data_IF_692191111752
#
_entry.id   IF_692191111752
#
_cell.length_a   1.000
_cell.length_b   1.000
_cell.length_c   1.000
_cell.angle_alpha   90.00
_cell.angle_beta   90.00
_cell.angle_gamma   90.00
#
_symmetry.space_group_name_H-M   'P 1'
#
loop_
_entity.id
_entity.type
_entity.pdbx_description
1 polymer ?
#
# COMPACT_ATOMS: atom_id res chain seq x y z
N UNK A 1 13.11 23.99 -11.14
CA UNK A 1 12.57 25.79 -11.50
C UNK A 1 13.45 27.16 -11.32
N UNK A 2 14.68 26.38 -12.49
CA UNK A 2 16.11 26.83 -12.36
C UNK A 2 16.19 28.39 -12.95
N UNK A 3 15.15 28.74 -13.31
CA UNK A 3 15.42 30.09 -14.46
C UNK A 3 13.73 31.32 -13.40
N UNK A 4 12.82 30.66 -12.92
CA UNK A 4 11.76 31.30 -12.55
C UNK A 4 10.38 31.70 -13.35
N UNK A 5 10.60 31.23 -14.58
CA UNK A 5 9.82 31.65 -15.90
C UNK A 5 9.06 30.52 -16.09
N UNK A 6 7.51 30.85 -16.20
CA UNK A 6 6.35 30.84 -16.07
C UNK A 6 6.55 30.02 -18.01
N UNK A 7 6.05 28.99 -17.84
CA UNK A 7 6.12 28.36 -19.59
C UNK A 7 4.33 27.92 -19.32
N UNK A 8 3.96 28.40 -20.50
CA UNK A 8 1.90 28.43 -20.65
C UNK A 8 2.26 27.62 -22.22
N UNK A 9 1.94 26.19 -21.58
CA UNK A 9 1.25 25.41 -23.23
C UNK A 9 0.07 25.41 -23.50
N UNK A 10 -0.25 25.76 -24.86
CA UNK A 10 -1.53 25.18 -25.23
C UNK A 10 -1.21 23.83 -25.62
N UNK A 11 -2.59 22.96 -25.62
CA UNK A 11 -2.73 21.84 -25.81
C UNK A 11 -4.24 21.76 -26.49
N UNK A 12 -4.39 20.49 -27.26
CA UNK A 12 -6.30 20.11 -27.69
C UNK A 12 -6.59 19.22 -26.02
N UNK A 13 -5.68 18.21 -25.68
CA UNK A 13 -6.24 17.93 -24.70
C UNK A 13 -5.39 17.65 -23.44
N UNK A 14 -5.77 17.63 -22.29
CA UNK A 14 -4.79 17.19 -21.02
C UNK A 14 -5.03 16.42 -20.45
N UNK A 15 -3.92 15.06 -19.77
CA UNK A 15 -4.03 14.04 -19.49
C UNK A 15 -3.61 14.69 -17.53
N UNK A 16 -4.17 14.23 -16.87
CA UNK A 16 -3.62 14.71 -15.77
C UNK A 16 -3.45 12.69 -15.31
N UNK A 17 -2.23 12.41 -14.79
CA UNK A 17 -1.69 10.70 -14.33
C UNK A 17 -0.59 10.96 -13.16
N UNK A 18 -0.99 11.81 -12.47
CA UNK A 18 0.47 12.07 -11.16
C UNK A 18 -0.25 11.20 -10.16
N UNK A 19 -0.42 10.33 -9.90
CA UNK A 19 -1.18 9.51 -8.58
C UNK A 19 -1.82 9.72 -7.60
N UNK A 20 -1.56 9.56 -6.78
CA UNK A 20 -2.85 9.97 -5.60
C UNK A 20 -2.32 10.44 -4.52
N UNK A 21 -2.41 10.53 -3.21
CA UNK A 21 -1.69 10.92 -1.98
C UNK A 21 -1.45 10.27 -1.31
N UNK A 22 -0.85 9.15 -1.58
CA UNK A 22 -0.36 7.73 -0.82
C UNK A 22 0.84 8.07 0.28
N UNK A 23 1.47 9.49 0.15
CA UNK A 23 2.89 10.16 0.09
C UNK A 23 2.13 10.72 1.63
N UNK A 24 1.43 11.58 1.79
CA UNK A 24 0.55 12.39 2.68
C UNK A 24 0.49 11.51 3.88
N UNK A 25 0.90 11.06 4.57
CA UNK A 25 0.46 10.04 5.74
C UNK A 25 0.17 10.87 6.74
N UNK A 26 -1.33 10.46 7.09
CA UNK A 26 -1.96 11.63 7.75
C UNK A 26 -1.80 10.63 9.29
N UNK A 27 -1.80 9.56 9.66
CA UNK A 27 -2.15 8.92 10.51
C UNK A 27 -0.92 7.74 11.33
N UNK A 28 0.87 8.62 11.03
CA UNK A 28 1.92 8.00 11.09
C UNK A 28 1.29 6.34 10.48
N UNK A 29 1.32 5.74 9.53
CA UNK A 29 1.25 4.82 9.11
C UNK A 29 3.19 5.21 8.12
N UNK A 30 3.29 3.45 8.01
CA UNK A 30 4.40 3.73 6.93
C UNK A 30 3.31 3.64 5.31
N UNK A 31 3.97 3.99 3.88
CA UNK A 31 3.28 4.06 2.89
C UNK A 31 3.88 2.97 1.68
N UNK A 32 3.69 2.26 0.91
CA UNK A 32 4.25 1.59 -0.24
C UNK A 32 4.71 2.92 -1.28
N UNK A 33 3.94 4.13 -1.19
CA UNK A 33 3.86 4.80 -2.41
C UNK A 33 5.03 5.24 -2.66
N UNK A 34 5.60 5.89 -3.97
CA UNK A 34 6.80 6.51 -4.42
C UNK A 34 6.74 7.65 -3.70
N UNK A 35 7.49 9.07 -3.55
CA UNK A 35 7.63 9.94 -2.75
C UNK A 35 6.71 11.33 -3.56
N UNK A 36 6.92 10.85 -4.86
CA UNK A 36 5.90 11.83 -5.83
C UNK A 36 4.33 11.70 -5.71
N UNK A 37 4.12 10.38 -4.40
CA UNK A 37 2.09 10.44 -4.61
C UNK A 37 1.64 11.67 -3.37
N UNK A 38 1.90 12.68 -3.72
CA UNK A 38 2.24 14.30 -3.08
C UNK A 38 0.18 14.91 -3.28
N UNK A 39 -0.49 14.52 -3.95
CA UNK A 39 -1.69 14.39 -4.23
C UNK A 39 -1.68 15.67 -5.23
N UNK A 40 -0.44 16.11 -6.11
CA UNK A 40 -0.45 17.64 -6.98
C UNK A 40 -1.30 17.48 -8.05
N UNK A 41 -2.17 16.44 -8.85
CA UNK A 41 -2.49 16.49 -9.62
C UNK A 41 -4.14 16.34 -9.51
N UNK A 42 -4.34 15.95 -8.16
CA UNK A 42 -5.84 16.18 -7.22
C UNK A 42 -5.96 17.86 -6.88
N UNK A 43 -5.40 18.18 -6.12
CA UNK A 43 -5.30 19.62 -6.21
C UNK A 43 -5.45 20.46 -7.44
N UNK A 44 -4.81 20.07 -8.48
CA UNK A 44 -5.15 20.79 -9.54
C UNK A 44 -6.13 20.55 -10.28
N UNK A 45 -6.73 19.65 -10.82
CA UNK A 45 -8.32 18.92 -10.50
C UNK A 45 -9.33 19.69 -9.87
N UNK A 46 -9.24 19.73 -8.89
CA UNK A 46 -10.25 20.37 -7.51
C UNK A 46 -10.02 22.16 -7.66
N UNK A 47 -8.74 22.62 -7.71
CA UNK A 47 -9.08 23.87 -8.07
C UNK A 47 -9.28 24.52 -9.60
N UNK A 48 -8.82 23.52 -10.25
CA UNK A 48 -9.77 23.83 -11.57
C UNK A 48 -11.53 23.54 -11.67
N UNK A 49 -11.87 22.96 -11.08
CA UNK A 49 -13.43 22.64 -10.39
C UNK A 49 -13.99 21.17 -11.08
N UNK A 50 -12.86 20.55 -11.21
CA UNK A 50 -13.40 18.79 -10.65
C UNK A 50 -13.63 18.35 -9.97
N UNK A 51 -14.91 18.09 -9.71
CA UNK A 51 -15.24 17.34 -7.92
C UNK A 51 -14.15 16.13 -7.66
N UNK A 52 -13.93 15.93 -6.75
CA UNK A 52 -13.63 14.88 -5.40
C UNK A 52 -14.31 13.85 -5.30
N UNK A 53 -14.15 12.76 -5.55
CA UNK A 53 -15.25 11.66 -5.11
C UNK A 53 -14.60 10.93 -4.27
N UNK A 54 -15.11 10.73 -2.80
CA UNK A 54 -14.65 9.50 -2.21
C UNK A 54 -12.83 9.84 -1.39
N UNK A 55 -12.85 11.30 -1.42
CA UNK A 55 -11.40 11.74 -0.73
C UNK A 55 -11.20 11.38 0.40
N UNK A 56 -11.73 10.54 1.13
CA UNK A 56 -11.21 10.20 2.25
C UNK A 56 -11.16 8.63 2.36
N UNK A 57 -11.25 8.24 1.18
CA UNK A 57 -11.31 6.67 0.97
C UNK A 57 -9.70 6.53 0.57
N UNK A 58 -9.27 5.85 1.67
CA UNK A 58 -7.85 5.13 1.92
C UNK A 58 -7.70 3.68 1.93
N UNK A 59 -6.68 3.17 1.10
CA UNK A 59 -6.91 1.93 1.11
C UNK A 59 -5.24 1.43 1.94
N UNK A 60 -5.50 0.78 2.85
CA UNK A 60 -3.97 0.19 4.05
C UNK A 60 -4.12 -1.29 3.31
N UNK A 61 -2.65 -1.70 3.03
CA UNK A 61 -2.01 -3.10 2.76
C UNK A 61 -2.25 -3.64 3.65
N UNK A 62 -2.17 -4.42 4.23
CA UNK A 62 -2.40 -5.26 6.24
C UNK A 62 -0.57 -5.56 5.95
N UNK A 63 0.00 -6.42 4.78
CA UNK A 63 0.93 -6.40 4.94
C UNK A 63 2.39 -5.74 4.44
N UNK A 64 2.89 -4.43 5.06
CA UNK A 64 4.03 -3.37 5.06
C UNK A 64 4.96 -4.12 5.63
N UNK A 65 5.92 -4.46 5.05
CA UNK A 65 7.62 -4.71 5.92
C UNK A 65 7.57 -3.75 7.57
N UNK A 66 7.48 -4.11 8.89
CA UNK A 66 7.85 -3.51 9.54
C UNK A 66 9.38 -3.35 10.00
N UNK A 67 9.80 -4.37 9.39
CA UNK A 67 11.19 -4.51 10.19
C UNK A 67 12.14 -5.26 8.61
N UNK A 68 13.33 -4.77 8.71
CA UNK A 68 14.00 -3.82 8.91
C UNK A 68 13.66 -2.56 8.76
N UNK A 69 14.08 -1.54 9.50
CA UNK A 69 13.90 0.31 9.03
C UNK A 69 14.22 0.41 7.47
N UNK A 70 14.99 -0.29 7.05
CA UNK A 70 15.90 -0.01 5.26
C UNK A 70 14.51 -0.35 4.27
N UNK A 71 13.36 -0.69 4.87
CA UNK A 71 11.94 -1.32 4.04
C UNK A 71 10.74 -1.46 5.11
N UNK A 72 11.08 -0.37 5.76
CA UNK A 72 9.98 -0.17 6.37
C UNK A 72 8.55 0.56 5.67
N UNK A 73 7.76 -0.30 5.54
CA UNK A 73 6.72 0.12 4.76
C UNK A 73 6.56 -0.28 3.34
N UNK A 74 8.07 -0.86 2.99
CA UNK A 74 8.10 -1.69 1.80
C UNK A 74 6.90 -2.48 1.89
N UNK A 75 5.92 -3.16 0.33
CA UNK A 75 4.87 -3.84 0.22
C UNK A 75 5.37 -5.16 0.41
N UNK A 76 5.07 -6.21 0.78
CA UNK A 76 5.01 -7.33 0.92
C UNK A 76 3.68 -7.73 0.70
N UNK A 77 3.70 -8.73 -0.90
CA UNK A 77 2.87 -8.57 -1.57
C UNK A 77 1.55 -9.99 -0.67
N UNK A 78 0.52 -9.77 -1.34
CA UNK A 78 -0.43 -10.57 -1.05
C UNK A 78 -0.84 -11.92 -1.30
N UNK A 79 -0.03 -12.71 -2.21
CA UNK A 79 0.38 -13.55 -2.62
C UNK A 79 1.23 -14.34 -1.67
N UNK A 80 1.95 -13.59 -0.38
CA UNK A 80 2.21 -14.53 0.56
C UNK A 80 1.29 -15.25 1.21
N UNK A 81 0.52 -14.39 1.38
CA UNK A 81 -1.41 -15.04 2.67
C UNK A 81 -1.72 -15.98 1.85
N UNK A 82 -1.61 -15.71 0.40
CA UNK A 82 -2.34 -16.69 -0.35
C UNK A 82 -1.52 -18.37 -0.43
N UNK A 83 -0.45 -18.29 -0.20
CA UNK A 83 -0.05 -19.30 -0.38
C UNK A 83 0.50 -19.91 0.81
N UNK A 84 -0.52 -19.82 1.93
CA UNK A 84 -0.75 -19.85 3.37
C UNK A 84 0.00 -19.67 4.60
N UNK A 85 0.73 -18.41 4.14
CA UNK A 85 1.22 -17.65 5.48
C UNK A 85 0.47 -17.26 6.31
N UNK A 86 0.66 -17.74 7.35
CA UNK A 86 -0.65 -16.79 8.65
C UNK A 86 -0.10 -15.56 9.28
N UNK A 87 -0.87 -14.56 10.02
CA UNK A 87 -0.67 -13.80 10.69
C UNK A 87 -0.72 -14.13 12.24
N UNK A 88 0.60 -14.29 12.41
CA UNK A 88 0.56 -14.43 14.10
C UNK A 88 0.92 -13.65 15.11
N UNK A 89 0.16 -13.49 16.14
CA UNK A 89 0.75 -12.08 17.33
C UNK A 89 2.56 -12.82 18.09
N UNK A 90 2.29 -12.01 18.67
CA UNK A 90 3.25 -11.97 19.81
C UNK A 90 3.62 -13.20 21.18
N UNK A 91 2.35 -13.98 20.88
CA UNK A 91 2.30 -15.09 22.00
C UNK A 91 2.07 -16.73 20.88
N UNK A 92 2.20 -16.11 19.71
CA UNK A 92 2.26 -17.32 18.98
C UNK A 92 0.96 -17.98 18.44
N UNK A 93 -0.31 -17.40 18.23
CA UNK A 93 -1.18 -17.38 18.09
C UNK A 93 -1.47 -16.72 16.64
N UNK A 94 -2.44 -17.50 15.79
CA UNK A 94 -3.13 -16.89 14.67
C UNK A 94 -4.45 -16.36 15.15
N UNK A 95 -4.73 -15.09 14.97
CA UNK A 95 -5.69 -14.34 15.67
C UNK A 95 -7.07 -13.88 14.49
N UNK A 96 -6.24 -14.19 13.03
CA UNK A 96 -7.40 -13.99 11.36
C UNK A 96 -7.76 -15.22 10.94
N UNK A 97 -8.43 -15.23 9.86
CA UNK A 97 -8.08 -15.98 8.49
C UNK A 97 -7.06 -15.38 7.63
N UNK A 98 -6.51 -16.15 7.03
CA UNK A 98 -4.97 -15.69 6.13
C UNK A 98 -5.80 -14.91 4.63
N UNK A 99 -6.85 -15.24 4.18
CA UNK A 99 -7.49 -14.88 3.64
C UNK A 99 -9.08 -13.72 3.00
N UNK A 100 -8.63 -13.27 4.50
CA UNK A 100 -9.54 -12.29 4.63
C UNK A 100 -9.56 -10.67 3.97
N UNK A 101 -10.15 -9.85 3.59
CA UNK A 101 -9.71 -8.91 2.66
C UNK A 101 -9.05 -7.72 3.50
N UNK A 102 -8.55 -7.12 2.79
CA UNK A 102 -7.72 -5.69 3.03
C UNK A 102 -8.04 -5.16 4.12
N UNK A 103 -8.94 -4.34 4.80
CA UNK A 103 -9.56 -3.49 4.85
C UNK A 103 -9.66 -4.48 6.81
N UNK A 104 -10.33 -5.39 6.23
CA UNK A 104 -10.59 -6.43 7.53
C UNK A 104 -9.17 -7.51 8.03
N UNK A 105 -8.39 -7.62 7.04
CA UNK A 105 -6.43 -7.58 7.93
C UNK A 105 -6.21 -6.74 8.50
N UNK A 106 -6.16 -5.87 7.98
CA UNK A 106 -5.93 -4.25 8.79
C UNK A 106 -5.64 -4.05 9.90
N UNK A 107 -7.14 -3.80 9.63
CA UNK A 107 -7.87 -3.31 10.96
C UNK A 107 -8.06 -4.62 12.23
N UNK A 108 -7.64 -6.08 11.77
CA UNK A 108 -7.08 -6.89 12.52
C UNK A 108 -5.96 -6.96 13.55
N UNK A 109 -5.01 -6.22 12.79
CA UNK A 109 -3.54 -6.51 12.64
C UNK A 109 -3.55 -4.78 13.79
N UNK A 110 -4.05 -3.79 13.53
CA UNK A 110 -3.89 -2.83 14.40
C UNK A 110 -4.68 -3.38 15.61
N UNK A 111 -5.99 -3.75 15.77
CA UNK A 111 -6.68 -4.69 17.01
C UNK A 111 -5.64 -5.12 17.70
N UNK A 112 -4.96 -5.85 17.29
CA UNK A 112 -4.09 -6.58 17.82
C UNK A 112 -3.31 -6.32 18.25
N UNK A 113 -2.25 -5.14 17.73
CA UNK A 113 -1.02 -4.64 18.13
C UNK A 113 -2.03 -3.53 19.79
N UNK A 114 -2.69 -2.11 19.09
CA UNK A 114 -2.62 -1.76 20.19
C UNK A 114 -4.14 -1.81 21.12
N UNK A 115 -5.12 -2.77 20.19
CA UNK A 115 -6.12 -2.73 21.76
C UNK A 115 -5.75 -3.68 22.84
N UNK A 116 -5.02 -5.35 21.74
CA UNK A 116 -4.84 -6.03 22.69
C UNK A 116 -3.52 -6.52 23.31
N UNK A 117 -2.40 -5.63 22.79
CA UNK A 117 -1.53 -5.28 23.71
C UNK A 117 -0.32 -6.32 23.03
N UNK A 118 -1.03 -7.59 22.25
CA UNK A 118 -0.46 -8.65 22.28
C UNK A 118 0.54 -8.20 20.44
N UNK A 119 1.16 -7.21 19.97
CA UNK A 119 2.18 -7.03 18.86
C UNK A 119 3.48 -7.07 19.37
N UNK A 120 4.16 -7.65 18.40
CA UNK A 120 5.60 -7.64 18.67
C UNK A 120 6.52 -6.20 18.71
N UNK A 121 7.06 -6.06 19.31
CA UNK A 121 7.79 -4.55 20.02
C UNK A 121 9.00 -4.94 18.56
N UNK A 122 9.08 -3.48 17.78
CA UNK A 122 9.87 -3.48 16.91
C UNK A 122 10.61 -1.26 17.45
N UNK A 123 11.79 -1.08 16.78
CA UNK A 123 12.23 -0.18 16.84
C UNK A 123 11.24 1.44 16.61
N UNK A 124 10.77 0.69 15.13
CA UNK A 124 9.47 1.52 14.45
C UNK A 124 7.82 1.48 15.22
N UNK A 125 7.90 1.07 16.32
CA UNK A 125 6.48 0.69 16.93
C UNK A 125 6.16 -0.93 16.83
N UNK A 126 4.32 -1.40 17.00
CA UNK A 126 4.28 -2.81 17.42
C UNK A 126 4.14 -3.39 15.87
N UNK A 127 4.68 -4.76 15.75
CA UNK A 127 4.37 -5.75 14.36
C UNK A 127 3.03 -6.72 14.53
N UNK A 128 3.20 -7.99 13.57
CA UNK A 128 2.81 -8.73 13.81
C UNK A 128 3.46 -9.58 13.11
N UNK A 129 3.79 -11.39 12.94
CA UNK A 129 4.30 -12.14 12.53
C UNK A 129 3.42 -12.63 11.42
N UNK A 130 3.97 -12.52 10.47
CA UNK A 130 3.74 -13.41 8.91
C UNK A 130 4.86 -14.17 8.80
N UNK A 131 4.14 -15.58 8.99
CA UNK A 131 4.76 -17.08 9.16
C UNK A 131 5.24 -17.55 7.85
N UNK A 132 5.79 -17.13 6.96
CA UNK A 132 6.69 -17.03 5.66
C UNK A 132 6.95 -18.84 5.23
N UNK A 133 7.85 -19.66 6.39
CA UNK A 133 7.98 -20.85 6.47
C UNK A 133 7.16 -22.03 6.09
N UNK A 134 6.28 -21.39 6.19
CA UNK A 134 4.93 -22.12 6.35
C UNK A 134 4.75 -22.41 5.07
N UNK A 135 4.90 -21.60 4.04
CA UNK A 135 4.75 -21.69 2.73
C UNK A 135 5.73 -23.11 1.67
N UNK A 136 6.60 -22.91 2.51
CA UNK A 136 7.27 -24.13 2.02
C UNK A 136 6.85 -25.76 2.60
N UNK A 137 6.06 -25.91 4.22
CA UNK A 137 5.61 -26.52 4.73
C UNK A 137 4.81 -27.61 4.00
N UNK A 138 3.78 -26.51 3.79
CA UNK A 138 2.40 -27.28 2.77
C UNK A 138 2.44 -27.04 1.27
N UNK A 139 3.43 -26.73 0.78
CA UNK A 139 3.82 -26.55 -0.88
C UNK A 139 5.09 -27.56 -1.26
N UNK A 140 6.12 -27.76 -0.36
CA UNK A 140 7.07 -28.49 -0.53
C UNK A 140 8.30 -26.99 -0.45
N UNK A 141 9.11 -27.71 -0.47
CA UNK A 141 10.80 -27.19 -0.31
C UNK A 141 11.13 -26.45 -1.27
N UNK A 142 11.55 -24.97 -1.44
CA UNK A 142 11.87 -24.34 -2.66
C UNK A 142 10.44 -23.54 -3.03
N UNK A 143 9.26 -24.02 -2.94
CA UNK A 143 8.39 -22.75 -3.01
C UNK A 143 8.21 -21.71 -3.04
N UNK A 144 8.50 -21.61 -2.08
CA UNK A 144 9.08 -20.10 -1.20
C UNK A 144 10.05 -19.19 -2.57
N UNK A 145 11.10 -19.79 -2.99
CA UNK A 145 12.21 -19.32 -3.64
C UNK A 145 11.54 -19.29 -5.27
N UNK A 146 10.80 -20.03 -5.82
CA UNK A 146 10.37 -20.29 -6.74
C UNK A 146 9.21 -18.93 -7.10
N UNK A 147 8.21 -18.98 -6.62
CA UNK A 147 7.12 -18.21 -6.32
C UNK A 147 7.41 -16.58 -5.98
N UNK A 148 8.05 -16.67 -5.30
CA UNK A 148 8.63 -15.12 -3.97
C UNK A 148 9.70 -14.73 -4.43
N UNK A 149 10.33 -14.79 -5.65
CA UNK A 149 11.98 -14.60 -5.68
C UNK A 149 12.15 -12.96 -5.19
N UNK A 150 11.62 -12.13 -5.59
CA UNK A 150 11.80 -10.86 -5.27
C UNK A 150 11.82 -10.54 -3.79
N UNK A 151 10.54 -11.26 -3.36
CA UNK A 151 10.58 -10.89 -1.47
C UNK A 151 11.64 -11.73 -0.68
N UNK A 152 12.06 -13.04 -1.34
CA UNK A 152 12.98 -13.55 -0.66
C UNK A 152 14.58 -12.79 -1.21
N UNK A 153 14.78 -12.16 -1.81
CA UNK A 153 15.81 -11.13 -2.20
C UNK A 153 15.54 -9.57 -1.47
N UNK A 154 14.36 -9.27 -1.00
CA UNK A 154 14.31 -8.00 -0.30
C UNK A 154 14.87 -8.36 1.30
N UNK A 155 14.34 -9.42 1.52
CA UNK A 155 14.70 -9.91 3.13
C UNK A 155 16.14 -10.66 3.06
N UNK A 156 17.04 -11.30 2.46
CA UNK A 156 17.88 -11.18 2.11
C UNK A 156 19.26 -10.49 2.45
N UNK A 157 19.16 -9.51 1.70
CA UNK A 157 19.72 -8.41 1.77
C UNK A 157 19.92 -7.92 2.84
N UNK A 158 19.49 -7.86 3.98
CA UNK A 158 19.38 -7.69 5.49
C UNK A 158 19.66 -9.02 6.42
N UNK A 159 20.13 -10.01 6.06
CA UNK A 159 20.00 -11.25 6.77
C UNK A 159 18.76 -11.88 7.28
N UNK A 160 17.60 -12.12 6.72
CA UNK A 160 16.25 -12.09 6.76
C UNK A 160 15.98 -13.13 6.01
N UNK A 161 16.02 -14.63 5.88
CA UNK A 161 15.59 -15.39 5.30
C UNK A 161 14.20 -16.17 5.63
N UNK A 162 13.07 -15.61 4.78
CA UNK A 162 11.78 -15.67 4.68
C UNK A 162 11.17 -17.32 5.23
N UNK A 163 12.46 -18.13 4.19
CA UNK A 163 12.36 -19.67 4.14
C UNK A 163 12.42 -20.15 5.83
N UNK A 164 13.06 -19.72 6.59
CA UNK A 164 13.35 -19.85 7.83
C UNK A 164 13.16 -19.20 8.71
N UNK A 165 13.00 -18.52 8.43
CA UNK A 165 12.33 -17.05 9.83
C UNK A 165 10.70 -16.13 9.53
N UNK A 166 9.75 -16.37 10.27
CA UNK A 166 8.45 -15.78 9.86
C UNK A 166 9.20 -13.86 9.45
N UNK A 167 8.62 -12.71 8.65
CA UNK A 167 8.58 -11.88 8.90
C UNK A 167 7.48 -10.71 9.59
N UNK A 168 8.12 -9.87 10.04
CA UNK A 168 7.18 -9.22 10.71
C UNK A 168 6.60 -8.29 9.34
N UNK A 169 5.56 -7.95 9.60
CA UNK A 169 4.48 -7.25 9.21
C UNK A 169 3.61 -5.98 9.92
N UNK A 170 3.19 -5.04 9.29
CA UNK A 170 1.89 -3.93 9.78
C UNK A 170 1.39 -3.24 8.61
N UNK A 171 -0.05 -2.79 8.81
CA UNK A 171 -0.14 -1.72 7.72
C UNK A 171 0.09 -0.88 6.89
N UNK A 172 0.41 -0.87 5.80
CA UNK A 172 1.00 0.08 5.19
C UNK A 172 -0.02 1.24 4.11
N UNK A 173 -0.21 2.53 4.60
CA UNK A 173 -0.55 2.90 2.81
C UNK A 173 0.04 2.74 1.60
N UNK A 174 -1.41 2.23 0.89
CA UNK A 174 -0.99 1.47 -0.31
C UNK A 174 -1.86 2.53 -1.68
N UNK A 175 -2.97 2.84 -1.18
CA UNK A 175 -3.54 3.29 -2.41
C UNK A 175 -4.97 4.00 -1.99
N UNK A 176 -5.09 5.55 -2.90
CA UNK A 176 -6.07 6.27 -2.95
C UNK A 176 -7.73 5.66 -3.82
N UNK A 177 -8.55 5.46 -2.76
CA UNK A 177 -9.37 5.07 -3.70
C UNK A 177 -10.04 5.80 -4.64
N UNK A 178 -10.24 7.12 -3.24
CA UNK A 178 -10.67 8.73 -4.22
C UNK A 178 -9.98 9.23 -5.22
N UNK A 179 -10.20 10.19 -5.52
CA UNK A 179 -9.71 10.97 -6.65
C UNK A 179 -11.08 11.88 -7.56
N UNK A 180 -10.30 12.29 -8.59
CA UNK A 180 -11.09 13.13 -9.39
C UNK A 180 -12.29 12.52 -9.81
N UNK A 181 -13.32 13.35 -10.66
CA UNK A 181 -14.09 12.53 -11.38
C UNK A 181 -14.48 12.68 -12.75
N UNK A 182 -14.88 11.46 -13.18
CA UNK A 182 -14.51 11.21 -14.76
C UNK A 182 -15.99 10.53 -15.20
N UNK A 183 -16.24 10.94 -16.44
CA UNK A 183 -17.63 9.69 -16.95
C UNK A 183 -16.80 8.54 -17.17
N UNK A 184 -17.59 7.50 -17.87
CA UNK A 184 -17.18 6.30 -18.32
C UNK A 184 -15.84 6.46 -19.62
N UNK A 185 -15.71 7.55 -20.16
CA UNK A 185 -14.82 7.61 -21.42
C UNK A 185 -13.42 8.39 -21.18
N UNK A 186 -13.54 8.38 -19.81
CA UNK A 186 -12.61 8.89 -19.25
C UNK A 186 -12.19 10.58 -18.77
N UNK A 187 -13.04 11.50 -19.66
CA UNK A 187 -13.14 12.77 -19.58
C UNK A 187 -13.58 13.18 -18.04
N UNK A 188 -13.31 14.42 -17.86
CA UNK A 188 -14.22 14.96 -16.61
C UNK A 188 -15.34 15.61 -16.90
N UNK A 189 -16.57 15.47 -16.32
CA UNK A 189 -17.87 16.12 -16.66
C UNK A 189 -17.65 17.66 -17.04
N UNK A 190 -16.84 18.54 -16.35
CA UNK A 190 -17.05 19.91 -15.92
C UNK A 190 -16.00 20.38 -16.59
N UNK A 191 -14.48 19.84 -17.85
CA UNK A 191 -13.60 20.88 -17.70
C UNK A 191 -13.73 19.59 -19.20
N UNK A 192 -13.75 20.60 -20.83
CA UNK A 192 -13.91 19.95 -21.95
C UNK A 192 -12.18 19.70 -21.93
N UNK A 193 -12.33 18.49 -22.81
CA UNK A 193 -10.82 17.97 -23.04
C UNK A 193 -10.02 17.51 -21.93
N UNK A 194 -10.24 17.61 -20.67
CA UNK A 194 -9.42 16.98 -19.79
C UNK A 194 -9.81 15.94 -19.63
N UNK A 195 -8.76 15.10 -19.67
CA UNK A 195 -8.57 13.70 -18.89
C UNK A 195 -8.21 13.32 -17.72
N UNK A 196 -8.71 12.17 -16.70
CA UNK A 196 -7.72 11.55 -15.55
C UNK A 196 -7.88 10.26 -16.08
N UNK A 197 -6.18 9.19 -15.69
CA UNK A 197 -5.91 8.27 -15.53
C UNK A 197 -5.48 7.96 -14.27
N UNK A 198 -4.64 6.65 -14.09
CA UNK A 198 -4.62 5.75 -13.11
C UNK A 198 -5.30 6.42 -11.53
N UNK A 199 -4.39 6.14 -10.32
CA UNK A 199 -4.86 6.45 -9.43
C UNK A 199 -5.46 7.84 -8.98
N UNK A 200 -4.97 8.92 -9.62
CA UNK A 200 -5.30 10.08 -9.50
C UNK A 200 -7.22 10.05 -9.55
N UNK A 201 -7.32 9.26 -10.71
CA UNK A 201 -9.05 8.84 -10.87
C UNK A 201 -9.82 8.79 -8.98
N UNK A 202 -11.29 9.10 -8.65
CA UNK A 202 -11.75 8.24 -7.86
C UNK A 202 -12.64 7.66 -8.22
N UNK A 203 -13.07 6.46 -7.31
CA UNK A 203 -14.23 5.49 -7.43
C UNK A 203 -13.67 4.20 -8.51
N UNK A 204 -12.48 4.28 -9.21
CA UNK A 204 -11.99 2.75 -10.14
C UNK A 204 -12.17 1.67 -9.04
N UNK A 205 -11.18 1.44 -8.08
CA UNK A 205 -11.51 0.40 -7.14
C UNK A 205 -12.68 0.89 -5.59
N UNK A 206 -13.50 0.38 -5.59
CA UNK A 206 -14.53 0.82 -4.65
C UNK A 206 -13.95 0.39 -3.21
#
# INVERSE_FOLDING_TARGET
METGRHLIARAKTVIISTGGAGRLHYQGFPTSNHYGATADGLILGYRAGVPLLYADTLQYHPTGAAYPLQIYGALVTEKVRSMGAMLINAEGEAFMHPLETRDVSAASIIRECKARGKGVTTPEGQAVWLDTPMIDMIHGKGTLEKRLPAMLRMFLKYGIDMREVPILVYPTLHYQNGGLEIGGDGFTKVIPNLLVAGEAVGGIHG
#
